data_IF_490458653257
#
_entry.id   IF_490458653257
#
_cell.length_a   1.000
_cell.length_b   1.000
_cell.length_c   1.000
_cell.angle_alpha   90.00
_cell.angle_beta   90.00
_cell.angle_gamma   90.00
#
_symmetry.space_group_name_H-M   'P 1'
#
loop_
_entity.id
_entity.type
_entity.pdbx_description
1 polymer ?
#
# COMPACT_ATOMS: atom_id res chain seq x y z
N UNK A 1 -32.84 -2.42 -39.06
CA UNK A 1 -31.40 -3.34 -38.34
C UNK A 1 -30.55 -1.69 -38.25
N UNK A 2 -30.88 -0.97 -36.80
CA UNK A 2 -30.50 0.04 -36.56
C UNK A 2 -28.74 -0.71 -36.70
N UNK A 3 -28.02 0.01 -37.66
CA UNK A 3 -26.08 -0.23 -37.81
C UNK A 3 -25.61 0.93 -36.52
N UNK A 4 -25.97 0.62 -35.56
CA UNK A 4 -25.70 0.73 -34.32
C UNK A 4 -23.70 0.35 -34.08
N UNK A 5 -22.47 0.66 -33.59
CA UNK A 5 -21.59 0.10 -33.81
C UNK A 5 -21.66 -0.63 -32.36
N UNK A 6 -20.94 -2.25 -32.56
CA UNK A 6 -21.49 -3.01 -31.31
C UNK A 6 -20.27 -1.60 -30.23
N UNK A 7 -20.62 -1.14 -29.30
CA UNK A 7 -19.54 -0.91 -27.95
C UNK A 7 -18.67 -1.55 -27.89
N UNK A 8 -17.83 -0.64 -28.00
CA UNK A 8 -15.94 -1.20 -28.17
C UNK A 8 -15.27 -0.91 -26.35
N UNK A 9 -14.94 -1.91 -25.89
CA UNK A 9 -14.53 -1.34 -24.21
C UNK A 9 -13.49 -0.89 -24.10
N UNK A 10 -12.61 -0.94 -25.41
CA UNK A 10 -11.47 -0.14 -25.53
C UNK A 10 -11.09 1.21 -25.40
N UNK A 11 -12.63 2.22 -25.91
CA UNK A 11 -12.70 3.27 -25.89
C UNK A 11 -13.10 3.81 -24.83
N UNK A 12 -13.91 2.96 -24.22
CA UNK A 12 -14.47 3.23 -22.30
C UNK A 12 -12.56 3.35 -21.66
N UNK A 13 -12.17 2.28 -21.67
CA UNK A 13 -10.81 2.11 -20.62
C UNK A 13 -10.03 3.37 -20.98
N UNK A 14 -9.93 3.55 -22.15
CA UNK A 14 -9.32 4.94 -22.37
C UNK A 14 -9.57 6.20 -21.98
N UNK A 15 -10.91 6.66 -21.78
CA UNK A 15 -11.63 7.71 -20.76
C UNK A 15 -10.99 7.38 -19.56
N UNK A 16 -10.70 6.36 -19.09
CA UNK A 16 -10.16 6.38 -17.65
C UNK A 16 -8.52 7.73 -16.76
N UNK A 17 -7.85 6.56 -17.94
CA UNK A 17 -6.36 7.82 -17.86
C UNK A 17 -6.94 9.66 -18.41
N UNK A 18 -7.67 9.72 -19.20
CA UNK A 18 -8.08 10.68 -20.25
C UNK A 18 -9.12 11.83 -18.82
N UNK A 19 -10.02 10.94 -18.07
CA UNK A 19 -10.59 11.55 -17.47
C UNK A 19 -10.22 11.66 -16.02
N UNK A 20 -8.66 11.04 -15.38
CA UNK A 20 -8.17 10.71 -14.28
C UNK A 20 -9.56 9.99 -13.09
N UNK A 21 -10.01 9.03 -13.89
CA UNK A 21 -10.54 7.66 -13.12
C UNK A 21 -9.58 6.95 -12.62
N UNK A 22 -10.32 6.12 -11.60
CA UNK A 22 -9.96 4.99 -10.80
C UNK A 22 -10.36 3.64 -11.20
N UNK A 23 -12.13 3.95 -11.53
CA UNK A 23 -13.00 2.72 -12.19
C UNK A 23 -13.62 2.99 -13.13
N UNK A 24 -13.68 2.09 -14.05
CA UNK A 24 -15.21 1.86 -14.35
C UNK A 24 -16.00 0.79 -14.32
N UNK A 25 -17.12 0.74 -14.12
CA UNK A 25 -18.37 0.12 -13.79
C UNK A 25 -19.52 -0.14 -15.44
N UNK A 26 -19.58 -1.38 -15.07
CA UNK A 26 -20.54 -1.65 -16.38
C UNK A 26 -21.67 -2.52 -15.77
N UNK A 27 -23.10 -2.21 -16.26
CA UNK A 27 -24.12 -2.88 -15.94
C UNK A 27 -25.20 -3.08 -16.34
N UNK A 28 -26.24 -3.96 -16.77
CA UNK A 28 -27.25 -3.72 -17.61
C UNK A 28 -27.94 -3.09 -16.84
N UNK A 29 -28.51 -2.35 -17.67
CA UNK A 29 -29.46 -0.76 -16.62
C UNK A 29 -29.10 0.50 -16.60
N UNK A 30 -27.92 0.49 -16.40
CA UNK A 30 -27.57 1.40 -16.11
C UNK A 30 -26.25 2.43 -17.37
N UNK A 31 -25.75 3.62 -17.57
CA UNK A 31 -24.74 3.94 -18.20
C UNK A 31 -23.06 3.11 -17.84
N UNK A 32 -22.30 3.17 -18.85
CA UNK A 32 -21.11 2.87 -18.03
C UNK A 32 -20.78 4.02 -17.23
N UNK A 33 -20.45 3.88 -15.86
CA UNK A 33 -19.92 4.68 -15.13
C UNK A 33 -18.18 5.16 -14.76
N UNK A 34 -17.50 6.29 -14.85
CA UNK A 34 -15.75 6.36 -14.37
C UNK A 34 -16.07 6.80 -13.04
N UNK A 35 -15.34 6.52 -12.48
CA UNK A 35 -14.98 7.32 -11.07
C UNK A 35 -13.62 7.91 -11.06
N UNK A 36 -14.03 8.99 -10.60
CA UNK A 36 -12.83 10.06 -10.42
C UNK A 36 -13.11 10.65 -9.32
N UNK A 37 -11.79 10.16 -8.55
CA UNK A 37 -11.37 11.29 -6.78
C UNK A 37 -12.65 10.68 -5.98
N UNK A 38 -13.42 9.57 -5.79
CA UNK A 38 -14.25 9.21 -5.19
C UNK A 38 -16.02 8.79 -5.71
N UNK A 39 -16.22 10.10 -6.71
CA UNK A 39 -17.27 10.25 -7.16
C UNK A 39 -17.47 9.49 -8.59
N UNK A 40 -18.90 8.51 -8.43
CA UNK A 40 -18.93 8.23 -9.96
C UNK A 40 -19.95 8.85 -10.39
N UNK A 41 -19.60 8.98 -11.84
CA UNK A 41 -20.72 9.80 -12.91
C UNK A 41 -20.02 8.78 -14.38
N UNK A 42 -21.57 9.20 -14.72
CA UNK A 42 -21.89 8.75 -16.49
C UNK A 42 -20.65 8.91 -17.24
N UNK A 43 -19.97 7.57 -17.55
CA UNK A 43 -19.58 8.01 -18.94
C UNK A 43 -20.04 8.98 -20.67
N UNK A 44 -20.84 8.32 -20.69
CA UNK A 44 -21.90 8.29 -21.41
C UNK A 44 -23.35 8.32 -21.26
N UNK A 45 -24.22 8.73 -21.77
CA UNK A 45 -25.71 8.83 -21.50
C UNK A 45 -26.75 7.78 -21.91
N UNK A 46 -25.56 6.51 -22.75
CA UNK A 46 -26.58 5.56 -23.48
C UNK A 46 -26.67 4.52 -22.13
N UNK A 47 -27.67 3.69 -21.76
CA UNK A 47 -27.72 2.93 -20.87
C UNK A 47 -27.73 1.27 -21.55
N UNK A 48 -26.72 0.73 -20.91
CA UNK A 48 -26.12 -0.63 -21.77
C UNK A 48 -27.71 -1.49 -21.51
N UNK A 49 -27.72 -2.11 -22.24
CA UNK A 49 -29.38 -2.95 -22.44
C UNK A 49 -28.74 -4.11 -22.03
N UNK A 50 -29.46 -5.83 -21.90
CA UNK A 50 -29.21 -7.08 -21.79
C UNK A 50 -28.10 -7.28 -22.45
N UNK A 51 -27.29 -8.22 -22.62
CA UNK A 51 -26.62 -8.89 -23.20
C UNK A 51 -25.10 -7.82 -23.67
N UNK A 52 -25.09 -6.40 -23.46
CA UNK A 52 -24.01 -5.53 -24.02
C UNK A 52 -22.91 -5.88 -22.96
N UNK A 53 -22.96 -6.03 -21.95
CA UNK A 53 -21.86 -5.92 -21.25
C UNK A 53 -21.38 -7.63 -21.28
N UNK A 54 -22.19 -8.70 -21.64
CA UNK A 54 -21.66 -9.80 -21.97
C UNK A 54 -20.38 -9.48 -23.12
N UNK A 55 -21.09 -8.50 -23.86
CA UNK A 55 -20.20 -7.98 -25.21
C UNK A 55 -19.30 -7.49 -25.05
N UNK A 56 -18.87 -6.57 -24.02
CA UNK A 56 -18.18 -5.68 -23.43
C UNK A 56 -16.65 -6.80 -23.05
N UNK A 57 -17.72 -7.56 -21.84
CA UNK A 57 -16.41 -8.22 -21.17
C UNK A 57 -15.95 -9.40 -22.20
N UNK A 58 -16.78 -10.20 -22.93
CA UNK A 58 -15.78 -10.58 -24.02
C UNK A 58 -14.33 -10.45 -25.19
N UNK A 59 -14.33 -8.84 -25.42
CA UNK A 59 -13.30 -8.44 -25.92
C UNK A 59 -12.22 -8.10 -25.11
N UNK A 60 -12.29 -8.49 -23.49
CA UNK A 60 -11.71 -9.02 -22.72
C UNK A 60 -10.84 -10.19 -22.47
N UNK A 61 -11.43 -11.03 -22.84
CA UNK A 61 -11.02 -12.28 -22.83
C UNK A 61 -10.56 -13.38 -23.90
N UNK A 62 -10.01 -14.42 -23.93
CA UNK A 62 -9.75 -15.22 -24.49
C UNK A 62 -10.41 -16.22 -24.48
N UNK A 63 -10.62 -17.04 -25.78
CA UNK A 63 -11.42 -17.97 -25.98
C UNK A 63 -11.67 -18.64 -24.35
N UNK A 64 -10.22 -19.26 -24.14
CA UNK A 64 -10.60 -20.28 -23.24
C UNK A 64 -10.81 -19.24 -21.26
N UNK A 65 -10.74 -18.19 -21.51
CA UNK A 65 -11.05 -17.77 -20.30
C UNK A 65 -12.47 -17.78 -20.64
N UNK A 66 -13.13 -17.01 -21.37
CA UNK A 66 -14.56 -17.12 -21.67
C UNK A 66 -15.32 -18.37 -21.08
N UNK A 67 -14.66 -19.90 -21.79
CA UNK A 67 -15.18 -20.94 -21.20
C UNK A 67 -14.75 -20.78 -19.55
N UNK A 68 -13.67 -20.56 -19.01
CA UNK A 68 -13.62 -20.67 -17.52
C UNK A 68 -14.63 -19.67 -17.07
N UNK A 69 -15.22 -18.35 -17.55
CA UNK A 69 -16.01 -17.62 -16.56
C UNK A 69 -17.68 -17.92 -16.85
N UNK A 70 -17.96 -18.96 -18.03
CA UNK A 70 -19.15 -19.75 -18.17
C UNK A 70 -19.79 -20.63 -17.05
N UNK A 71 -18.26 -21.26 -16.64
CA UNK A 71 -18.27 -22.34 -15.69
C UNK A 71 -18.43 -21.89 -14.31
N UNK A 72 -17.31 -20.70 -13.86
CA UNK A 72 -17.22 -20.35 -12.48
C UNK A 72 -17.55 -19.04 -12.03
N UNK A 73 -18.70 -18.47 -13.20
CA UNK A 73 -19.54 -17.15 -13.16
C UNK A 73 -18.97 -16.09 -12.53
N UNK A 74 -17.29 -16.02 -12.33
CA UNK A 74 -16.20 -15.15 -11.68
C UNK A 74 -15.31 -15.03 -12.26
N UNK A 75 -14.57 -13.95 -12.79
CA UNK A 75 -13.51 -14.03 -14.01
C UNK A 75 -12.44 -12.67 -12.90
N UNK A 76 -10.72 -12.91 -13.14
CA UNK A 76 -10.28 -11.92 -12.90
C UNK A 76 -9.68 -11.79 -13.87
N UNK A 77 -8.84 -10.61 -14.69
CA UNK A 77 -8.40 -10.13 -16.02
C UNK A 77 -7.51 -9.33 -15.47
N UNK A 78 -5.91 -9.45 -15.69
CA UNK A 78 -5.33 -8.53 -15.67
C UNK A 78 -4.68 -8.37 -17.29
N UNK A 79 -5.14 -6.20 -17.48
CA UNK A 79 -4.86 -6.37 -19.06
C UNK A 79 -4.22 -5.31 -19.08
N UNK A 80 -3.24 -5.33 -20.64
CA UNK A 80 -2.02 -4.32 -20.85
C UNK A 80 -3.14 -4.11 -22.06
N UNK A 81 -3.28 -2.52 -22.69
CA UNK A 81 -4.00 -2.30 -23.83
C UNK A 81 -2.92 -1.14 -24.00
N UNK A 82 -2.26 -1.41 -25.27
CA UNK A 82 -1.29 -0.59 -25.61
C UNK A 82 -1.49 1.30 -25.80
N UNK A 83 -0.96 1.86 -25.48
CA UNK A 83 -0.88 3.38 -25.65
C UNK A 83 -1.67 3.73 -24.45
N UNK A 84 -2.69 2.47 -23.82
CA UNK A 84 -3.92 3.34 -22.81
C UNK A 84 -3.20 3.44 -21.63
N UNK A 85 -2.68 2.17 -20.89
CA UNK A 85 -1.94 1.72 -19.99
C UNK A 85 -2.59 0.47 -19.65
N UNK A 86 -2.41 -0.45 -18.36
CA UNK A 86 -2.73 -1.37 -17.76
C UNK A 86 -3.92 -0.85 -16.42
N UNK A 87 -4.88 -2.21 -16.70
CA UNK A 87 -5.74 -2.60 -16.25
C UNK A 87 -6.08 -3.88 -15.62
N UNK A 88 -6.93 -3.72 -14.21
CA UNK A 88 -7.87 -4.93 -13.53
C UNK A 88 -9.43 -5.04 -14.13
N UNK A 89 -9.72 -6.00 -15.06
CA UNK A 89 -11.05 -6.40 -14.60
C UNK A 89 -11.54 -7.66 -13.87
N UNK A 90 -12.54 -7.16 -12.74
CA UNK A 90 -13.24 -8.12 -12.34
C UNK A 90 -14.55 -8.22 -12.73
N UNK A 91 -14.86 -9.70 -13.69
CA UNK A 91 -16.57 -9.96 -13.98
C UNK A 91 -17.13 -10.92 -13.71
N UNK A 92 -18.03 -10.56 -13.49
CA UNK A 92 -19.40 -11.69 -12.54
C UNK A 92 -20.89 -11.19 -13.52
N UNK A 93 -21.29 -12.37 -12.81
CA UNK A 93 -22.95 -11.97 -12.74
C UNK A 93 -23.77 -11.69 -11.80
N UNK A 94 -24.71 -10.74 -12.08
CA UNK A 94 -25.22 -9.86 -11.57
C UNK A 94 -26.72 -10.20 -11.96
N UNK A 95 -28.07 -10.89 -10.79
CA UNK A 95 -28.89 -10.77 -11.10
C UNK A 95 -29.43 -11.41 -12.78
N UNK A 96 -29.01 -12.32 -13.05
CA UNK A 96 -28.55 -13.00 -14.38
C UNK A 96 -28.20 -12.14 -15.63
N UNK A 97 -27.41 -11.33 -15.28
CA UNK A 97 -26.97 -11.08 -16.54
C UNK A 97 -25.71 -10.62 -15.94
N UNK A 98 -24.35 -10.16 -17.14
CA UNK A 98 -22.85 -10.09 -17.27
C UNK A 98 -22.77 -8.51 -16.61
N UNK A 99 -21.88 -8.48 -15.40
CA UNK A 99 -21.30 -6.95 -14.91
C UNK A 99 -20.25 -6.95 -14.79
N UNK A 100 -19.68 -6.03 -14.52
CA UNK A 100 -17.55 -5.78 -15.15
C UNK A 100 -17.75 -4.42 -14.37
N UNK A 101 -16.29 -4.66 -13.37
CA UNK A 101 -15.82 -3.48 -13.24
C UNK A 101 -13.75 -3.56 -13.51
N UNK A 102 -13.49 -2.30 -14.39
CA UNK A 102 -11.95 -1.92 -14.78
C UNK A 102 -11.60 -1.35 -13.73
N UNK A 103 -10.76 -1.60 -13.21
CA UNK A 103 -9.64 -0.18 -12.49
C UNK A 103 -8.24 -0.14 -13.32
N UNK A 104 -7.77 1.00 -13.97
CA UNK A 104 -6.40 1.49 -13.61
C UNK A 104 -5.55 0.91 -13.00
N UNK A 105 -4.83 0.66 -13.49
CA UNK A 105 -3.64 0.17 -12.78
C UNK A 105 -2.38 1.34 -12.80
N UNK A 106 -1.78 2.12 -11.87
CA UNK A 106 -0.87 3.25 -12.31
C UNK A 106 0.46 3.41 -12.21
N UNK A 107 0.75 3.73 -13.12
CA UNK A 107 2.21 3.92 -13.73
C UNK A 107 2.92 4.88 -13.21
N UNK A 108 2.70 5.65 -12.74
CA UNK A 108 3.27 7.09 -12.22
C UNK A 108 3.83 6.88 -10.97
N UNK A 109 4.86 6.42 -10.24
CA UNK A 109 5.53 6.21 -9.15
C UNK A 109 5.86 7.83 -8.67
N UNK A 110 5.45 8.33 -7.12
CA UNK A 110 5.74 9.30 -7.12
C UNK A 110 7.25 9.20 -6.46
N UNK A 111 8.36 10.57 -6.21
CA UNK A 111 9.13 10.32 -5.41
C UNK A 111 8.89 10.29 -4.16
N UNK A 112 10.13 9.60 -3.45
CA UNK A 112 9.87 9.53 -1.59
C UNK A 112 9.67 11.33 -1.33
N UNK A 113 10.34 12.59 -1.89
CA UNK A 113 10.12 13.73 -0.74
C UNK A 113 8.77 14.21 -1.97
N UNK A 114 8.18 13.80 -2.62
CA UNK A 114 7.26 14.49 -3.35
C UNK A 114 5.99 14.38 -2.51
N UNK A 115 5.97 12.99 -1.76
CA UNK A 115 5.23 12.24 -0.63
C UNK A 115 5.25 12.90 0.47
N UNK A 116 6.05 13.83 0.70
CA UNK A 116 6.56 14.57 1.90
C UNK A 116 6.95 13.38 3.43
N UNK A 117 7.30 12.44 2.69
CA UNK A 117 8.44 11.43 3.49
C UNK A 117 9.69 11.21 3.80
N UNK A 118 10.17 10.74 4.88
CA UNK A 118 11.39 11.41 5.26
C UNK A 118 12.49 10.58 4.65
N UNK A 119 13.91 11.27 3.68
CA UNK A 119 14.43 11.10 2.70
C UNK A 119 15.79 9.93 3.59
N UNK A 120 15.35 9.64 4.84
CA UNK A 120 16.52 8.22 4.89
C UNK A 120 15.86 6.99 4.50
N UNK A 121 14.22 7.59 3.55
CA UNK A 121 13.68 5.95 3.17
C UNK A 121 14.77 5.54 1.65
N UNK A 122 15.20 6.50 1.25
CA UNK A 122 16.18 6.30 0.22
C UNK A 122 17.14 5.58 0.45
N UNK A 123 17.89 5.69 1.65
CA UNK A 123 18.84 4.87 2.09
C UNK A 123 19.02 3.79 2.88
N UNK A 124 17.33 3.49 3.18
CA UNK A 124 16.93 2.01 3.61
C UNK A 124 16.82 0.98 2.01
N UNK A 125 15.65 1.49 1.50
CA UNK A 125 15.72 0.58 -0.30
C UNK A 125 17.42 0.46 -0.83
N UNK A 126 18.42 1.29 -0.14
CA UNK A 126 19.56 0.48 -0.83
C UNK A 126 20.12 -0.54 0.19
N UNK A 127 19.98 -0.86 0.94
CA UNK A 127 20.57 -2.04 1.52
C UNK A 127 20.57 -3.19 1.29
N UNK A 128 21.57 -3.48 1.23
CA UNK A 128 22.03 -5.03 0.90
C UNK A 128 20.93 -6.25 1.15
N UNK A 129 20.39 -5.96 2.58
CA UNK A 129 19.91 -7.35 3.35
C UNK A 129 18.90 -6.80 4.71
N UNK A 130 17.74 -7.36 4.93
CA UNK A 130 17.18 -7.29 6.35
C UNK A 130 15.81 -6.81 6.23
N UNK A 131 14.58 -6.69 7.50
CA UNK A 131 13.63 -6.48 6.56
C UNK A 131 13.14 -4.97 7.37
N UNK A 132 12.63 -4.38 6.56
CA UNK A 132 11.49 -3.30 6.10
C UNK A 132 9.98 -3.48 6.03
N UNK A 133 9.23 -3.22 7.18
CA UNK A 133 7.78 -3.13 7.37
C UNK A 133 7.07 -1.57 6.92
N UNK A 134 7.05 -1.51 6.21
CA UNK A 134 5.35 -0.43 6.01
C UNK A 134 4.44 -0.63 6.28
N UNK A 135 3.62 0.24 7.88
CA UNK A 135 2.61 0.16 8.62
C UNK A 135 1.81 1.19 8.51
N UNK A 136 0.43 0.26 8.47
CA UNK A 136 -0.88 1.41 7.99
C UNK A 136 -1.73 0.60 8.13
N UNK A 137 -3.51 1.49 8.56
CA UNK A 137 -4.65 1.28 7.87
C UNK A 137 -4.81 1.04 6.28
N UNK A 138 -5.38 0.67 5.84
CA UNK A 138 -6.16 0.45 4.58
C UNK A 138 -6.08 1.84 4.24
N UNK A 139 -5.53 2.04 2.93
CA UNK A 139 -5.68 3.79 2.21
C UNK A 139 -4.62 4.92 3.01
N UNK A 140 -3.44 3.83 3.85
CA UNK A 140 -2.71 5.03 4.46
C UNK A 140 -1.52 5.10 3.60
N UNK A 141 -1.37 4.63 2.39
CA UNK A 141 -0.35 5.33 2.07
C UNK A 141 0.66 3.76 1.24
N UNK A 142 0.58 2.89 2.02
CA UNK A 142 1.92 2.00 2.47
C UNK A 142 2.08 1.88 1.09
N UNK A 143 1.50 1.36 0.27
CA UNK A 143 1.71 0.61 -1.42
C UNK A 143 2.52 1.54 -2.39
N UNK A 144 2.25 3.16 -2.27
CA UNK A 144 2.86 3.94 -2.92
C UNK A 144 3.92 3.71 -2.08
N UNK A 145 4.54 4.17 -1.26
CA UNK A 145 5.44 4.45 -0.14
C UNK A 145 6.36 2.99 -0.93
N UNK A 146 6.41 2.39 -0.15
CA UNK A 146 6.79 0.92 -0.96
C UNK A 146 7.47 0.78 -2.79
N UNK A 147 6.34 1.17 -3.66
CA UNK A 147 6.44 1.36 -4.24
C UNK A 147 7.50 2.69 -4.85
N UNK A 148 7.65 3.66 -4.30
CA UNK A 148 8.67 4.88 -4.21
C UNK A 148 9.69 4.70 -3.92
N UNK A 149 9.77 3.61 -3.05
CA UNK A 149 11.25 2.74 -2.30
C UNK A 149 12.10 1.90 -2.97
N UNK A 150 11.37 1.34 -4.32
CA UNK A 150 11.73 0.29 -4.99
C UNK A 150 11.93 1.31 -6.54
N UNK A 151 11.40 1.94 -6.26
CA UNK A 151 11.78 2.74 -7.94
C UNK A 151 12.68 3.63 -7.26
N UNK A 152 13.21 4.00 -6.51
CA UNK A 152 14.62 4.21 -5.93
C UNK A 152 15.42 3.79 -6.05
N UNK A 153 15.09 2.58 -5.47
CA UNK A 153 16.71 1.84 -5.91
C UNK A 153 16.38 1.36 -7.45
N UNK A 154 15.53 1.03 -8.14
CA UNK A 154 15.68 0.83 -9.36
C UNK A 154 16.34 1.13 -10.25
N UNK A 155 16.40 2.86 -9.72
CA UNK A 155 17.04 3.81 -10.80
C UNK A 155 18.21 3.99 -10.05
N UNK A 156 18.85 3.29 -9.36
CA UNK A 156 20.50 3.66 -8.49
C UNK A 156 21.63 2.81 -8.49
N UNK A 157 20.99 1.10 -8.47
CA UNK A 157 21.53 0.11 -8.11
C UNK A 157 20.90 -1.13 -9.61
N UNK A 158 21.75 -2.11 -9.76
CA UNK A 158 21.28 -3.06 -10.16
C UNK A 158 21.21 -3.92 -9.48
N UNK A 159 20.35 -5.25 -10.15
CA UNK A 159 19.75 -6.54 -9.66
C UNK A 159 18.73 -6.97 -9.34
N UNK A 160 18.43 -7.71 -9.26
CA UNK A 160 16.62 -8.22 -9.37
C UNK A 160 15.83 -7.83 -8.27
N UNK A 161 14.43 -7.70 -8.69
CA UNK A 161 13.27 -7.54 -7.56
C UNK A 161 12.63 -7.91 -7.78
N UNK A 162 12.11 -8.50 -7.08
CA UNK A 162 10.83 -9.76 -7.08
C UNK A 162 9.87 -8.97 -6.34
N UNK A 163 8.12 -9.13 -6.33
CA UNK A 163 7.15 -8.54 -6.40
C UNK A 163 6.70 -9.55 -6.36
N UNK A 164 5.48 -9.93 -4.89
CA UNK A 164 4.43 -10.72 -5.16
C UNK A 164 3.53 -9.79 -4.07
N UNK A 165 2.24 -9.59 -5.23
CA UNK A 165 1.20 -8.75 -4.72
C UNK A 165 -0.25 -9.67 -5.22
N UNK A 166 -1.46 -9.09 -4.27
CA UNK A 166 -2.41 -9.27 -3.94
C UNK A 166 -3.01 -8.22 -4.20
N UNK A 167 -3.67 -7.67 -5.08
CA UNK A 167 -3.30 -7.45 -6.65
C UNK A 167 -1.99 -6.48 -6.37
N UNK A 168 -0.96 -6.54 -7.88
CA UNK A 168 -0.43 -5.54 -8.44
C UNK A 168 -1.17 -4.13 -8.30
N UNK A 169 -0.67 -3.26 -7.63
CA UNK A 169 -1.05 -1.33 -7.72
C UNK A 169 -0.11 -0.48 -8.35
N UNK A 170 0.98 -1.20 -8.28
CA UNK A 170 1.74 0.00 -9.15
C UNK A 170 2.58 -0.84 -9.94
N UNK A 171 3.06 -0.61 -11.07
CA UNK A 171 3.53 -1.04 -12.32
C UNK A 171 5.34 -0.24 -12.15
N UNK A 172 6.17 -1.38 -12.08
CA UNK A 172 7.05 -1.01 -12.29
C UNK A 172 7.76 -0.95 -13.86
N UNK A 173 8.92 -0.21 -14.40
CA UNK A 173 9.21 -0.68 -15.44
C UNK A 173 10.57 -0.94 -15.15
N UNK A 174 11.28 -1.72 -15.33
CA UNK A 174 12.78 -1.92 -15.74
C UNK A 174 13.81 -0.79 -15.70
N UNK A 175 14.67 -1.03 -15.08
CA UNK A 175 15.40 0.69 -15.13
C UNK A 175 16.94 -0.13 -15.11
N UNK A 176 17.60 0.18 -13.89
CA UNK A 176 19.08 -0.35 -14.12
C UNK A 176 18.76 -1.75 -12.87
N UNK A 177 17.58 -2.06 -12.22
CA UNK A 177 17.26 -3.45 -12.19
C UNK A 177 16.11 -4.12 -12.76
N UNK A 178 16.28 -5.16 -12.48
CA UNK A 178 15.42 -5.91 -13.59
C UNK A 178 14.07 -6.26 -12.00
N UNK A 179 12.67 -6.22 -12.68
CA UNK A 179 11.61 -6.02 -11.63
C UNK A 179 10.51 -6.68 -12.07
N UNK A 180 10.26 -7.98 -11.51
CA UNK A 180 9.21 -8.92 -11.68
C UNK A 180 8.62 -8.96 -10.62
N UNK A 181 7.62 -8.62 -11.77
CA UNK A 181 5.61 -8.95 -10.59
C UNK A 181 4.94 -9.81 -10.79
N UNK A 182 4.44 -10.27 -9.70
CA UNK A 182 4.12 -11.79 -9.70
C UNK A 182 2.73 -11.13 -9.01
N UNK A 183 1.27 -11.19 -9.43
CA UNK A 183 -0.18 -11.28 -9.52
C UNK A 183 -0.64 -12.68 -8.54
N UNK A 184 -0.65 -12.66 -7.44
CA UNK A 184 -1.50 -13.93 -6.95
C UNK A 184 -2.98 -14.47 -7.50
N UNK A 185 -3.42 -15.36 -8.40
CA UNK A 185 -3.99 -15.83 -8.92
C UNK A 185 -4.27 -15.71 -10.63
N UNK A 186 -3.07 -15.06 -11.34
CA UNK A 186 -2.49 -14.76 -12.29
C UNK A 186 -1.38 -15.33 -12.32
N UNK A 187 -0.34 -14.87 -12.04
CA UNK A 187 1.17 -15.20 -12.55
C UNK A 187 1.34 -16.44 -11.24
N UNK A 188 0.97 -16.50 -10.20
CA UNK A 188 1.21 -17.70 -9.16
C UNK A 188 -0.22 -18.35 -8.98
N UNK A 189 -0.66 -19.06 -8.71
CA UNK A 189 -1.64 -19.84 -8.41
C UNK A 189 -1.99 -19.38 -7.25
N UNK A 190 -0.83 -19.70 -5.99
CA UNK A 190 -1.16 -19.42 -4.83
C UNK A 190 0.08 -18.29 -4.02
N UNK A 191 -0.02 -17.79 -2.81
CA UNK A 191 0.80 -16.69 -2.21
C UNK A 191 1.94 -17.42 -1.42
N UNK A 192 1.56 -18.80 -1.04
CA UNK A 192 2.31 -19.57 -1.20
C UNK A 192 3.50 -20.34 -1.55
N UNK A 193 3.19 -20.38 -3.14
CA UNK A 193 4.04 -21.34 -3.90
C UNK A 193 4.97 -20.06 -4.77
N UNK A 194 4.27 -19.10 -4.77
CA UNK A 194 5.13 -17.34 -4.55
C UNK A 194 6.52 -17.37 -3.91
N UNK A 195 6.22 -17.65 -2.41
CA UNK A 195 6.66 -17.25 -1.36
C UNK A 195 7.80 -18.65 -1.30
N UNK A 196 7.63 -19.73 -1.62
CA UNK A 196 8.67 -21.25 -2.37
C UNK A 196 9.68 -21.16 -2.87
N UNK A 197 9.19 -20.55 -4.27
CA UNK A 197 10.13 -20.40 -5.23
C UNK A 197 11.05 -18.94 -5.34
N UNK A 198 10.47 -18.28 -4.94
CA UNK A 198 11.27 -16.43 -4.85
C UNK A 198 13.06 -17.25 -5.00
N UNK A 199 13.50 -17.52 -4.15
CA UNK A 199 14.72 -17.69 -3.82
C UNK A 199 15.24 -18.59 -4.95
N UNK A 200 14.78 -19.41 -5.62
CA UNK A 200 15.02 -19.89 -6.67
C UNK A 200 15.03 -19.21 -7.95
N UNK A 201 14.51 -17.73 -7.90
CA UNK A 201 14.43 -16.57 -8.95
C UNK A 201 15.74 -15.83 -9.19
N UNK A 202 16.90 -15.93 -7.69
CA UNK A 202 17.64 -14.97 -7.87
C UNK A 202 17.64 -13.68 -7.46
N UNK A 203 16.79 -13.20 -6.22
CA UNK A 203 16.17 -12.15 -5.85
C UNK A 203 17.17 -11.30 -5.06
N UNK A 204 17.73 -9.93 -5.38
CA UNK A 204 18.47 -9.40 -4.40
C UNK A 204 17.28 -8.22 -3.36
N UNK A 205 16.32 -8.11 -3.96
CA UNK A 205 15.20 -7.75 -3.35
C UNK A 205 13.60 -8.34 -3.15
N UNK A 206 13.24 -9.07 -1.96
CA UNK A 206 11.99 -9.44 -2.13
C UNK A 206 10.75 -8.53 -1.73
N UNK A 207 10.12 -8.43 -2.56
CA UNK A 207 8.96 -7.38 -1.71
C UNK A 207 7.92 -8.26 -1.36
N UNK A 208 6.99 -8.48 -0.78
CA UNK A 208 5.64 -8.80 -0.50
C UNK A 208 4.61 -7.76 0.09
N UNK A 209 3.31 -7.85 -0.86
CA UNK A 209 2.63 -6.73 -0.29
C UNK A 209 1.62 -6.72 0.48
N UNK A 210 1.63 -7.87 1.26
CA UNK A 210 1.07 -7.71 2.65
C UNK A 210 1.47 -8.93 3.28
N UNK A 211 2.09 -8.75 4.71
CA UNK A 211 1.90 -10.06 5.55
C UNK A 211 0.59 -10.59 6.84
N UNK A 212 -0.17 -11.49 6.30
CA UNK A 212 -1.57 -11.61 6.86
C UNK A 212 -1.20 -13.02 8.20
N UNK A 213 -0.25 -13.40 8.00
CA UNK A 213 -0.14 -14.94 8.48
C UNK A 213 1.31 -15.14 9.06
N UNK A 214 1.24 -16.21 10.10
CA UNK A 214 2.38 -16.70 10.16
C UNK A 214 3.36 -17.06 9.27
N UNK A 215 2.81 -17.89 8.45
CA UNK A 215 3.43 -18.53 7.21
C UNK A 215 4.17 -17.59 6.44
N UNK A 216 3.59 -15.96 5.85
CA UNK A 216 4.16 -15.16 5.33
C UNK A 216 4.95 -14.37 5.94
N UNK A 217 5.21 -14.32 7.36
CA UNK A 217 5.90 -13.51 8.08
C UNK A 217 7.45 -14.83 8.61
N UNK A 218 7.10 -16.01 9.02
CA UNK A 218 8.74 -16.61 8.69
C UNK A 218 8.89 -16.93 7.33
N UNK A 219 9.05 -16.60 6.22
CA UNK A 219 9.28 -16.69 4.87
C UNK A 219 10.11 -15.27 4.68
N UNK A 220 9.27 -14.10 5.25
CA UNK A 220 9.84 -12.72 5.56
C UNK A 220 11.24 -12.47 6.10
N UNK A 221 10.84 -13.21 7.62
CA UNK A 221 12.11 -13.02 8.39
C UNK A 221 13.13 -14.03 7.71
N UNK A 222 13.16 -15.24 7.06
CA UNK A 222 13.83 -15.93 6.32
C UNK A 222 14.62 -15.84 4.82
N UNK A 223 14.04 -14.72 4.66
CA UNK A 223 14.39 -13.96 3.44
C UNK A 223 15.54 -12.88 4.35
N UNK A 224 15.09 -11.98 4.82
CA UNK A 224 16.27 -11.20 5.69
C UNK A 224 17.27 -11.93 5.99
N UNK A 225 17.36 -12.99 6.54
CA UNK A 225 18.24 -13.61 7.11
C UNK A 225 19.37 -14.17 6.35
N UNK A 226 18.51 -15.13 5.47
CA UNK A 226 19.67 -15.30 4.12
C UNK A 226 20.35 -14.18 3.36
N UNK A 227 20.33 -12.93 3.53
CA UNK A 227 21.12 -12.19 3.09
C UNK A 227 19.98 -11.43 2.17
N UNK A 228 18.85 -11.45 1.68
CA UNK A 228 18.31 -10.60 0.78
C UNK A 228 17.57 -9.49 1.29
N UNK A 229 17.33 -8.21 0.55
CA UNK A 229 16.34 -7.35 1.24
C UNK A 229 14.71 -7.60 1.00
N UNK A 230 14.45 -8.18 2.37
CA UNK A 230 12.63 -8.05 2.62
C UNK A 230 11.96 -7.01 2.90
N UNK A 231 11.10 -6.40 1.95
CA UNK A 231 10.33 -4.74 2.34
C UNK A 231 8.72 -5.74 2.11
N UNK A 232 7.84 -5.15 3.15
CA UNK A 232 6.77 -6.10 3.23
C UNK A 232 5.44 -4.94 3.78
N UNK A 233 4.53 -4.99 3.77
CA UNK A 233 3.25 -4.38 4.44
C UNK A 233 2.66 -4.96 5.26
N UNK A 234 2.26 -3.86 6.71
CA UNK A 234 1.44 -4.55 7.64
C UNK A 234 0.29 -3.57 8.09
N UNK A 235 -1.17 -4.60 8.01
CA UNK A 235 -1.75 -3.84 8.81
C UNK A 235 -1.45 -3.34 10.27
N UNK A 236 -1.70 -2.37 11.01
CA UNK A 236 -1.45 -1.63 12.47
C UNK A 236 -1.75 0.22 12.33
N UNK A 237 -1.73 0.07 13.79
CA UNK A 237 -2.22 1.26 13.45
C UNK A 237 -0.57 2.39 14.12
N UNK A 238 0.05 1.31 14.86
CA UNK A 238 1.47 2.10 14.84
C UNK A 238 2.59 0.80 14.60
N UNK A 239 4.04 0.94 15.15
CA UNK A 239 5.35 0.41 14.54
C UNK A 239 5.00 -1.00 15.95
N UNK A 240 4.87 0.15 16.92
CA UNK A 240 4.31 -0.96 18.74
C UNK A 240 3.54 -1.98 18.25
N UNK A 241 2.28 -1.36 17.53
CA UNK A 241 1.19 -2.67 17.71
C UNK A 241 1.32 -3.19 16.61
N UNK A 242 2.21 -3.30 15.43
CA UNK A 242 2.53 -4.09 14.18
C UNK A 242 3.38 -5.28 15.07
N UNK A 243 4.13 -5.19 15.45
CA UNK A 243 5.09 -6.20 16.51
C UNK A 243 4.37 -7.12 17.46
N UNK A 244 3.35 -6.54 17.88
CA UNK A 244 2.38 -7.18 18.91
C UNK A 244 1.67 -8.19 17.98
N UNK A 245 1.26 -7.51 16.62
CA UNK A 245 0.39 -8.40 16.08
C UNK A 245 1.50 -9.07 15.28
N UNK A 246 2.64 -9.15 14.77
CA UNK A 246 2.89 -10.15 14.31
C UNK A 246 3.53 -11.55 15.55
N UNK A 247 3.59 -10.72 16.45
CA UNK A 247 3.80 -12.17 17.64
C UNK A 247 2.44 -13.32 17.91
N UNK A 248 1.50 -12.45 17.92
CA UNK A 248 0.12 -13.10 17.77
C UNK A 248 -0.38 -14.03 16.56
N UNK A 249 0.48 -13.87 15.53
CA UNK A 249 0.64 -15.06 14.44
C UNK A 249 1.36 -15.93 14.69
N UNK A 250 1.82 -16.33 15.64
CA UNK A 250 2.27 -17.36 16.78
C UNK A 250 1.48 -17.60 17.77
N UNK A 251 2.24 -19.18 17.79
CA UNK A 251 1.50 -19.67 19.74
C UNK A 251 2.36 -18.89 20.39
N UNK A 252 2.14 -18.77 21.93
CA UNK A 252 2.51 -17.97 23.03
C UNK A 252 4.55 -18.33 22.96
N UNK A 253 4.57 -19.79 23.35
CA UNK A 253 5.84 -20.19 23.29
C UNK A 253 6.51 -19.82 22.20
N UNK A 254 6.29 -19.65 20.99
CA UNK A 254 7.25 -19.30 20.06
C UNK A 254 7.38 -17.70 20.35
N UNK A 255 7.15 -16.64 20.89
CA UNK A 255 7.33 -15.11 20.99
C UNK A 255 8.31 -15.23 21.27
N UNK A 256 9.59 -15.71 22.03
CA UNK A 256 10.89 -15.34 22.27
C UNK A 256 11.33 -15.09 21.16
N UNK A 257 11.42 -16.61 20.27
CA UNK A 257 11.70 -16.91 19.00
C UNK A 257 11.75 -15.97 18.04
N UNK A 258 10.56 -15.58 18.01
CA UNK A 258 9.70 -14.34 16.72
C UNK A 258 10.29 -13.04 17.17
N UNK A 259 10.63 -12.38 18.38
CA UNK A 259 11.03 -11.67 18.84
C UNK A 259 12.71 -11.44 18.50
N UNK A 260 13.08 -12.62 18.96
CA UNK A 260 14.92 -12.35 18.38
C UNK A 260 15.08 -12.33 16.83
N UNK A 261 14.45 -13.19 16.18
CA UNK A 261 14.48 -13.46 14.93
C UNK A 261 14.42 -11.56 14.39
N UNK A 262 13.20 -11.27 14.78
CA UNK A 262 12.48 -9.99 14.32
C UNK A 262 13.59 -8.70 14.66
N UNK A 263 14.42 -8.77 15.70
CA UNK A 263 15.04 -8.20 16.28
C UNK A 263 16.50 -8.36 15.90
N UNK A 264 16.84 -9.34 14.85
CA UNK A 264 18.22 -9.46 14.11
C UNK A 264 18.02 -8.50 12.91
N UNK A 265 16.70 -8.56 12.45
CA UNK A 265 17.00 -9.00 10.75
C UNK A 265 16.10 -7.07 10.53
N UNK A 266 15.36 -6.84 11.54
CA UNK A 266 14.81 -5.35 10.89
C UNK A 266 15.54 -4.63 11.06
N UNK A 267 15.33 -3.56 9.91
CA UNK A 267 15.89 -2.62 9.42
C UNK A 267 15.44 -1.54 10.06
N UNK A 268 13.86 -1.30 9.84
CA UNK A 268 12.93 -0.08 9.90
C UNK A 268 11.54 -0.68 9.89
N UNK A 269 10.65 0.11 10.71
CA UNK A 269 9.60 -0.19 10.82
C UNK A 269 8.74 1.46 10.80
N UNK A 270 8.28 1.74 9.39
CA UNK A 270 7.51 2.62 8.88
C UNK A 270 6.29 2.98 9.04
N UNK A 271 5.69 3.15 9.88
CA UNK A 271 4.33 3.62 10.21
C UNK A 271 3.56 4.71 9.59
N UNK A 272 2.41 4.83 8.76
CA UNK A 272 1.38 5.89 8.34
C UNK A 272 0.52 6.03 8.27
N UNK A 273 -0.02 7.17 8.32
CA UNK A 273 -1.28 8.15 8.60
C UNK A 273 -1.25 8.93 7.67
N UNK A 274 -2.39 8.72 6.77
CA UNK A 274 -3.03 10.13 6.18
C UNK A 274 -4.08 11.06 6.81
N UNK A 275 -3.18 12.40 6.92
CA UNK A 275 -4.52 13.28 7.94
C UNK A 275 -5.11 14.21 6.49
N UNK A 276 -6.21 14.68 7.01
CA UNK A 276 -6.55 15.64 6.25
C UNK A 276 -5.92 17.52 6.08
N UNK A 277 -5.12 17.22 5.01
CA UNK A 277 -4.04 18.82 4.49
C UNK A 277 -5.02 19.95 4.36
N UNK A 278 -4.33 20.92 4.90
CA UNK A 278 -4.81 22.63 4.90
C UNK A 278 -4.56 23.01 3.45
N UNK A 279 -3.32 22.83 2.83
CA UNK A 279 -2.87 23.36 1.44
C UNK A 279 -2.90 22.18 0.67
N UNK A 280 -3.07 20.86 0.57
CA UNK A 280 -2.88 19.57 0.19
C UNK A 280 -3.83 18.93 0.57
N UNK A 281 -4.74 17.97 -0.52
CA UNK A 281 -5.62 17.01 0.41
C UNK A 281 -5.61 16.01 1.14
N UNK A 282 -4.66 15.36 1.10
CA UNK A 282 -4.05 14.88 2.59
C UNK A 282 -2.50 15.33 3.02
N UNK A 283 -1.77 14.87 4.08
CA UNK A 283 -0.53 15.21 4.10
C UNK A 283 -0.15 13.48 4.98
N UNK A 284 0.68 12.95 4.84
CA UNK A 284 1.41 11.62 5.90
C UNK A 284 2.11 11.97 6.57
N UNK A 285 1.23 11.36 8.07
CA UNK A 285 2.11 11.71 9.45
C UNK A 285 3.09 10.46 9.02
N UNK A 286 4.51 10.21 9.64
CA UNK A 286 5.06 8.65 9.53
C UNK A 286 5.69 8.87 11.29
N UNK A 287 5.39 7.25 11.79
CA UNK A 287 6.14 7.15 12.67
C UNK A 287 7.50 6.19 11.88
N UNK A 288 9.03 6.53 12.60
CA UNK A 288 9.87 6.11 12.14
C UNK A 288 10.46 5.27 13.07
N UNK A 289 10.85 4.10 12.97
CA UNK A 289 11.50 2.95 13.97
C UNK A 289 12.88 2.80 13.48
N UNK A 290 14.31 2.65 13.63
CA UNK A 290 15.43 2.04 12.41
C UNK A 290 16.05 0.87 13.64
N UNK A 291 15.73 0.17 13.09
CA UNK A 291 16.73 -1.16 13.69
C UNK A 291 18.01 -0.68 14.56
N UNK A 292 18.31 0.30 14.93
CA UNK A 292 19.57 0.60 15.86
C UNK A 292 19.96 -0.48 16.82
N UNK A 293 21.27 -0.64 17.48
CA UNK A 293 21.32 -1.54 18.95
C UNK A 293 20.22 -1.61 20.32
N UNK A 294 19.83 -0.24 20.38
CA UNK A 294 19.27 -0.13 21.27
C UNK A 294 17.47 -0.49 20.78
N UNK A 295 17.11 -0.11 19.65
CA UNK A 295 15.82 -0.86 19.52
C UNK A 295 15.58 -2.07 19.44
N UNK A 296 16.34 -2.99 18.79
CA UNK A 296 17.31 -4.25 18.56
C UNK A 296 16.93 -4.99 20.06
N UNK A 297 17.40 -4.42 21.18
CA UNK A 297 17.36 -4.97 22.49
C UNK A 297 16.00 -4.77 22.85
N UNK A 298 15.50 -3.31 22.67
CA UNK A 298 13.71 -3.47 22.85
C UNK A 298 12.93 -4.77 22.70
N UNK A 299 13.11 -4.82 21.07
CA UNK A 299 12.41 -6.08 20.87
C UNK A 299 12.95 -7.69 21.23
N UNK A 300 13.95 -7.64 21.00
CA UNK A 300 14.37 -8.74 21.73
C UNK A 300 14.14 -9.41 23.21
N UNK A 301 14.09 -8.20 24.52
CA UNK A 301 13.85 -8.61 25.76
C UNK A 301 12.04 -8.51 25.56
N UNK A 302 11.07 -8.31 24.74
CA UNK A 302 9.74 -8.02 25.10
C UNK A 302 9.26 -6.50 25.53
N UNK A 303 10.34 -5.69 25.94
CA UNK A 303 10.10 -4.37 26.48
C UNK A 303 9.40 -2.87 25.19
N UNK A 304 8.42 -3.66 24.51
CA UNK A 304 7.40 -2.74 23.47
C UNK A 304 7.63 -1.79 23.89
N UNK A 305 6.46 -1.50 25.40
CA UNK A 305 6.23 -0.63 25.73
C UNK A 305 7.01 0.86 25.85
N UNK A 306 8.50 0.91 25.80
CA UNK A 306 9.47 1.12 25.60
C UNK A 306 9.97 2.40 24.51
N UNK A 307 9.33 1.17 23.74
CA UNK A 307 9.49 1.86 21.94
C UNK A 307 9.84 3.02 21.49
N UNK A 308 8.19 3.61 22.17
CA UNK A 308 7.93 5.27 21.88
C UNK A 308 8.96 6.10 22.29
N UNK A 309 9.27 5.97 23.81
CA UNK A 309 10.23 7.14 24.28
C UNK A 309 11.66 6.81 23.67
N UNK A 310 12.21 5.31 23.58
CA UNK A 310 13.49 5.28 22.68
C UNK A 310 13.79 6.26 21.45
N UNK A 311 12.32 6.16 20.73
CA UNK A 311 11.73 6.66 19.01
C UNK A 311 12.31 8.21 19.73
N UNK A 312 11.45 8.84 20.58
CA UNK A 312 11.52 9.94 20.85
C UNK A 312 12.68 10.88 21.08
N UNK A 313 13.63 10.08 21.94
CA UNK A 313 14.84 10.60 22.26
C UNK A 313 15.84 10.83 21.47
N UNK A 314 15.40 9.62 20.68
CA UNK A 314 16.57 9.34 19.00
C UNK A 314 16.77 10.57 17.99
N UNK A 315 16.74 11.95 18.46
CA UNK A 315 16.64 13.25 17.45
C UNK A 315 17.71 12.84 16.31
N UNK A 316 19.01 12.80 16.64
CA UNK A 316 19.58 13.04 15.59
C UNK A 316 19.77 11.53 14.52
N UNK A 317 19.01 10.38 14.88
CA UNK A 317 19.29 9.16 14.18
C UNK A 317 18.24 9.17 13.01
N UNK A 318 17.44 10.65 12.56
CA UNK A 318 16.30 10.55 11.60
C UNK A 318 14.68 9.27 12.18
N UNK A 319 14.98 8.82 13.65
CA UNK A 319 13.84 8.45 14.21
C UNK A 319 12.67 9.55 14.56
N UNK A 320 11.30 9.28 14.02
CA UNK A 320 10.71 9.86 15.24
C UNK A 320 9.15 9.48 15.19
N UNK A 321 8.73 10.13 16.11
CA UNK A 321 7.27 9.02 16.68
C UNK A 321 5.92 10.00 15.81
N UNK A 322 4.65 9.54 15.78
CA UNK A 322 3.90 10.04 15.24
C UNK A 322 3.46 11.26 15.69
N UNK A 323 3.61 11.62 17.15
CA UNK A 323 3.36 13.10 17.60
C UNK A 323 4.84 13.68 17.24
N UNK A 324 5.59 13.87 16.99
CA UNK A 324 6.77 14.24 16.14
C UNK A 324 6.19 14.79 15.23
N UNK A 325 6.02 13.76 14.03
CA UNK A 325 5.95 13.78 12.37
C UNK A 325 4.04 15.00 12.43
N UNK A 326 3.36 14.76 13.32
CA UNK A 326 2.32 15.52 13.52
C UNK A 326 2.59 16.89 13.78
N UNK A 327 3.45 17.59 14.62
CA UNK A 327 3.75 18.43 15.43
C UNK A 327 4.29 19.04 14.14
N UNK A 328 5.34 18.53 13.65
CA UNK A 328 5.90 18.83 12.46
C UNK A 328 5.16 19.55 11.61
N UNK A 329 4.17 18.86 11.13
CA UNK A 329 3.32 19.32 9.58
C UNK A 329 2.68 20.19 10.01
N UNK A 330 2.06 20.76 11.48
CA UNK A 330 1.42 21.15 12.34
C UNK A 330 2.35 22.88 12.29
N UNK A 331 3.57 22.58 12.29
CA UNK A 331 4.87 23.54 12.35
C UNK A 331 5.10 24.50 10.71
N UNK A 332 4.62 23.27 10.12
CA UNK A 332 5.02 24.00 8.22
C UNK A 332 3.33 24.63 7.54
N UNK A 333 2.23 24.43 8.64
CA UNK A 333 0.95 24.76 8.25
C UNK A 333 0.29 23.65 7.27
N UNK A 334 0.61 22.19 7.32
CA UNK A 334 0.57 21.48 6.66
C UNK A 334 -0.99 20.91 6.83
N UNK A 335 -1.13 20.66 8.20
CA UNK A 335 -2.39 20.00 8.88
C UNK A 335 -2.97 21.53 9.90
N UNK A 336 -4.80 20.93 10.31
CA UNK A 336 -4.82 22.10 11.32
C UNK A 336 -4.44 21.26 12.82
N UNK A 337 -4.61 22.60 13.97
CA UNK A 337 -4.35 21.69 15.23
C UNK A 337 -5.26 20.49 15.45
N UNK A 338 -6.24 20.68 15.21
CA UNK A 338 -8.08 19.91 15.22
C UNK A 338 -7.52 18.85 14.64
N UNK A 339 -6.98 18.57 13.77
CA UNK A 339 -6.57 17.26 12.56
C UNK A 339 -5.08 16.32 13.13
N UNK A 340 -4.19 16.98 13.87
CA UNK A 340 -3.14 16.70 14.36
C UNK A 340 -3.14 16.29 15.85
N UNK A 341 -4.06 16.62 16.23
CA UNK A 341 -4.25 16.03 18.01
C UNK A 341 -5.29 14.87 17.87
N UNK A 342 -6.25 15.08 16.53
CA UNK A 342 -7.54 13.99 16.32
C UNK A 342 -6.13 12.76 16.30
N UNK A 343 -5.40 13.05 14.94
CA UNK A 343 -4.74 11.88 14.86
C UNK A 343 -3.49 11.72 15.45
N UNK A 344 -3.22 12.21 16.45
CA UNK A 344 -2.25 12.02 17.48
C UNK A 344 -2.08 10.50 18.25
N UNK A 345 -1.41 10.09 18.53
CA UNK A 345 -0.77 8.88 19.32
C UNK A 345 -1.65 8.99 20.76
N UNK A 346 -0.96 10.46 21.27
CA UNK A 346 -0.71 11.01 23.00
C UNK A 346 -1.69 12.46 22.20
N UNK A 347 -2.73 12.46 22.09
CA UNK A 347 -3.50 14.08 22.34
C UNK A 347 -3.13 14.72 23.54
N UNK A 348 -3.09 14.32 24.34
CA UNK A 348 -2.22 14.90 25.33
C UNK A 348 -1.37 15.77 25.68
N UNK A 349 -0.08 15.04 25.36
CA UNK A 349 1.07 14.79 25.27
C UNK A 349 0.97 16.23 24.16
N UNK A 350 0.58 15.94 22.74
CA UNK A 350 1.08 16.87 21.72
C UNK A 350 -0.02 17.74 21.84
N UNK A 351 -0.92 17.94 22.62
CA UNK A 351 -1.70 19.36 23.17
C UNK A 351 -0.93 20.27 24.27
N UNK A 352 0.03 19.88 25.21
CA UNK A 352 1.16 20.37 25.80
C UNK A 352 2.05 21.01 25.06
N UNK A 353 2.97 19.78 24.47
CA UNK A 353 3.90 20.49 23.02
C UNK A 353 3.64 21.48 22.71
N UNK A 354 2.47 21.47 22.14
CA UNK A 354 1.64 22.55 21.15
C UNK A 354 1.57 24.16 22.27
N UNK A 355 1.42 23.77 23.32
CA UNK A 355 1.17 24.90 24.31
C UNK A 355 2.39 25.56 24.86
N UNK A 356 3.05 24.52 24.86
CA UNK A 356 4.38 25.14 25.53
C UNK A 356 5.46 25.80 24.42
N UNK A 357 5.24 25.56 23.18
CA UNK A 357 6.15 25.69 22.12
C UNK A 357 5.09 26.96 21.25
N UNK A 358 4.13 27.15 20.98
CA UNK A 358 3.20 27.84 20.63
C UNK A 358 2.87 29.21 21.70
N UNK A 359 2.85 29.22 22.83
CA UNK A 359 1.95 30.13 23.93
C UNK A 359 0.33 29.98 23.90
N UNK A 360 -0.17 28.95 23.34
CA UNK A 360 -1.44 29.16 22.87
C UNK A 360 -2.70 28.84 24.32
N UNK A 361 -3.47 30.10 24.76
CA UNK A 361 -4.12 30.02 25.60
C UNK A 361 -5.29 28.68 25.67
N UNK A 362 -5.73 28.00 27.24
CA UNK A 362 -6.46 26.79 26.76
C UNK A 362 -7.74 26.96 25.69
N UNK A 363 -8.58 27.93 25.51
CA UNK A 363 -9.71 28.37 25.17
C UNK A 363 -9.58 28.14 23.24
N UNK A 364 -8.15 27.63 22.97
CA UNK A 364 -8.04 27.75 22.18
C UNK A 364 -7.92 26.43 21.36
N UNK A 365 -7.56 25.21 22.09
CA UNK A 365 -7.59 23.79 21.49
C UNK A 365 -8.80 22.92 21.51
N UNK A 366 -10.06 23.75 22.37
CA UNK A 366 -10.98 22.89 22.23
C UNK A 366 -11.15 21.98 23.31
N UNK A 367 -12.04 21.59 23.57
CA UNK A 367 -12.38 20.61 24.36
C UNK A 367 -11.47 19.23 24.27
N UNK A 368 -11.31 18.72 25.51
CA UNK A 368 -10.39 17.15 25.19
C UNK A 368 -11.55 16.06 25.19
N UNK A 369 -12.81 16.57 24.84
CA UNK A 369 -13.70 15.21 24.81
C UNK A 369 -15.11 15.86 24.23
N UNK A 370 -15.22 15.64 23.27
CA UNK A 370 -16.70 15.83 22.45
C UNK A 370 -17.88 15.30 23.53
N UNK A 371 -18.95 16.13 22.92
CA UNK A 371 -20.51 15.88 23.53
C UNK A 371 -20.65 15.11 22.99
#
# INVERSE_FOLDING_TARGET
>A
MSNTPLPDVIQYLRLLPERGGSDMFFSVGAPPHLKAEGHSQPADDRVLEPGEVKTLAWQLMSPAQAQDFERDLEMNLALSVPDIGRFRANIYYQRGEVAMVVRLIKQVIPDVTSLGLPSILDKLAMQDRGLILVIGAAGAGKSTTLASMLDFRNRHRSGHIVCIEDPIEFLHMHKKSIIDQREVGLDTHSYEDALRNVLREAPDVIMLGEIRDAATMQHALHYAETGHLCVATLHGTSCRHAIERITRFFPDEARPQVLADLSQNILALIGQRLVPGSHQRRAVAVELVLGTPHIRGIIQRDELPELKGAVERALESGMQSFDQSLYQLLEEGRVSVADALKFADSRTDLALKIKLERGMDDDSIGPAFGS
#
